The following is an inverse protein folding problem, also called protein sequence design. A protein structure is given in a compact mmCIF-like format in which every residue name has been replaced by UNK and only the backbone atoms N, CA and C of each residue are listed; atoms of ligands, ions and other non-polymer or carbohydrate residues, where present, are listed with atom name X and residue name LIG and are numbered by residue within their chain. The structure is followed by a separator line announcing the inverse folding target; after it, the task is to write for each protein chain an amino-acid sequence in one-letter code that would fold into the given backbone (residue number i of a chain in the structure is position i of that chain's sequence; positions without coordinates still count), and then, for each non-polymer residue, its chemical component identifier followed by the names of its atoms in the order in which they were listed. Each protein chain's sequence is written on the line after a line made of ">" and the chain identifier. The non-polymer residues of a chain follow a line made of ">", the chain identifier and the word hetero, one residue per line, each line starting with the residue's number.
data_IF_350163047825
#
_entry.id   IF_350163047825
#
_cell.length_a   1.000
_cell.length_b   1.000
_cell.length_c   1.000
_cell.angle_alpha   90.00
_cell.angle_beta   90.00
_cell.angle_gamma   90.00
#
_symmetry.space_group_name_H-M   'P 1'
#
loop_
_entity.id
_entity.type
_entity.pdbx_description
1 polymer ?
#
# COMPACT_ATOMS: atom_id res chain seq x y z
N UNK A 1 -6.96 -19.69 5.48
CA UNK A 1 -6.38 -18.52 5.97
C UNK A 1 -6.26 -17.38 5.06
N UNK A 2 -7.01 -15.78 5.48
CA UNK A 2 -6.89 -15.56 4.20
C UNK A 2 -6.09 -14.01 5.02
N UNK A 3 -4.95 -13.70 4.20
CA UNK A 3 -4.01 -12.58 5.02
C UNK A 3 -3.55 -11.49 4.20
N UNK A 4 -3.96 -10.18 5.05
CA UNK A 4 -4.08 -9.12 3.89
C UNK A 4 -2.46 -8.42 4.55
N UNK A 5 -1.56 -7.62 3.48
CA UNK A 5 -0.48 -6.89 3.47
C UNK A 5 -0.96 -5.46 3.67
N UNK A 6 -1.05 -4.36 4.52
CA UNK A 6 -0.80 -2.74 4.24
C UNK A 6 0.37 -2.45 4.15
N UNK A 7 0.66 -1.68 3.01
CA UNK A 7 2.16 -0.95 3.14
C UNK A 7 1.68 0.26 2.45
N UNK A 8 2.30 1.15 3.70
CA UNK A 8 2.08 3.13 3.13
C UNK A 8 3.32 3.63 3.12
N UNK A 9 4.11 4.77 2.96
CA UNK A 9 4.96 5.37 2.67
C UNK A 9 5.58 4.81 1.42
N UNK A 10 6.33 6.19 0.77
CA UNK A 10 6.88 6.25 -0.98
C UNK A 10 7.25 5.17 -1.18
N UNK A 11 8.81 4.67 -0.10
CA UNK A 11 9.46 3.68 -0.35
C UNK A 11 9.55 2.32 -0.51
N UNK A 12 7.85 2.21 0.60
CA UNK A 12 7.79 0.29 0.48
C UNK A 12 6.78 0.25 -0.42
N UNK A 13 5.20 1.33 -0.13
CA UNK A 13 4.22 1.20 -1.40
C UNK A 13 4.69 1.13 -2.68
N UNK A 14 5.58 1.84 -3.21
CA UNK A 14 5.77 2.26 -4.47
C UNK A 14 6.91 0.82 -5.21
N UNK A 15 7.97 0.67 -4.11
CA UNK A 15 8.39 -0.64 -4.43
C UNK A 15 7.68 -2.27 -4.61
N UNK A 16 6.76 -2.39 -3.98
CA UNK A 16 5.38 -3.75 -3.68
C UNK A 16 4.90 -3.38 -5.24
N UNK A 17 4.20 -1.69 -5.30
CA UNK A 17 3.67 -1.35 -6.37
C UNK A 17 4.14 -1.71 -7.86
N UNK A 18 5.48 -1.62 -7.69
CA UNK A 18 6.59 -1.93 -9.07
C UNK A 18 6.56 -3.50 -9.44
N UNK A 19 6.48 -4.03 -8.38
CA UNK A 19 5.87 -5.74 -8.41
C UNK A 19 4.83 -6.22 -8.83
N UNK A 20 3.41 -5.82 -8.72
CA UNK A 20 2.39 -6.03 -8.79
C UNK A 20 1.51 -4.97 -9.81
N UNK A 21 2.51 -3.88 -10.63
CA UNK A 21 2.22 -3.46 -12.11
C UNK A 21 1.94 -4.24 -13.72
N UNK A 22 0.70 -4.13 -13.85
CA UNK A 22 0.57 -4.96 -15.00
C UNK A 22 1.68 -4.99 -16.37
N UNK A 23 2.28 -4.04 -16.32
CA UNK A 23 3.48 -4.28 -17.21
C UNK A 23 4.62 -5.22 -16.36
N UNK A 24 4.54 -5.84 -15.66
CA UNK A 24 5.42 -6.87 -15.64
C UNK A 24 4.90 -8.39 -14.93
N UNK A 25 4.61 -8.88 -15.55
CA UNK A 25 4.34 -10.46 -15.45
C UNK A 25 5.30 -11.33 -14.85
N UNK A 26 6.32 -10.87 -14.92
CA UNK A 26 7.70 -11.35 -13.79
C UNK A 26 7.72 -11.06 -12.39
N UNK A 27 7.09 -10.11 -12.36
CA UNK A 27 6.80 -9.19 -11.05
C UNK A 27 5.61 -9.98 -10.20
N UNK A 28 4.86 -10.52 -10.60
CA UNK A 28 3.84 -11.38 -10.06
C UNK A 28 4.29 -12.14 -9.37
N UNK A 29 5.42 -13.53 -9.70
CA UNK A 29 5.96 -14.19 -9.06
C UNK A 29 7.30 -14.07 -8.04
N UNK A 30 7.53 -13.03 -8.59
CA UNK A 30 8.45 -12.70 -7.33
C UNK A 30 8.40 -11.62 -6.11
N UNK A 31 7.00 -11.02 -6.21
CA UNK A 31 5.57 -10.61 -5.39
C UNK A 31 5.54 -11.49 -4.72
N UNK A 32 4.93 -12.45 -5.19
CA UNK A 32 4.77 -14.11 -4.26
C UNK A 32 5.57 -14.53 -3.52
N UNK A 33 6.83 -14.91 -4.29
CA UNK A 33 8.10 -15.13 -3.37
C UNK A 33 8.45 -14.50 -2.35
N UNK A 34 8.41 -13.24 -2.25
CA UNK A 34 8.86 -12.50 -1.40
C UNK A 34 7.56 -11.73 -0.34
N UNK A 35 6.73 -12.36 -0.58
CA UNK A 35 5.26 -12.04 0.18
C UNK A 35 5.34 -13.30 0.99
N UNK A 36 5.46 -14.59 0.84
CA UNK A 36 5.47 -15.48 1.51
C UNK A 36 6.80 -16.09 2.54
N UNK A 37 8.07 -15.46 1.68
CA UNK A 37 9.18 -15.57 2.72
C UNK A 37 8.84 -14.09 3.79
N UNK A 38 8.71 -13.32 3.49
CA UNK A 38 7.80 -12.27 4.65
C UNK A 38 6.97 -12.89 5.66
N UNK A 39 6.02 -13.62 5.26
CA UNK A 39 5.37 -14.74 6.20
C UNK A 39 5.77 -15.37 7.03
N UNK A 40 6.87 -16.07 6.56
CA UNK A 40 7.37 -16.88 7.02
C UNK A 40 8.12 -16.53 7.82
N UNK A 41 9.40 -15.14 7.68
CA UNK A 41 9.64 -14.16 8.56
C UNK A 41 9.48 -14.12 9.96
N UNK A 42 7.99 -13.21 9.96
CA UNK A 42 7.18 -12.68 10.47
C UNK A 42 6.62 -13.14 11.68
N UNK A 43 6.02 -15.24 11.20
CA UNK A 43 5.83 -15.64 11.88
C UNK A 43 6.59 -16.85 13.10
N UNK A 44 7.70 -17.02 12.60
CA UNK A 44 8.91 -17.81 12.68
C UNK A 44 9.04 -17.75 14.42
N UNK A 45 8.95 -18.49 15.14
CA UNK A 45 8.87 -18.09 16.57
C UNK A 45 10.22 -18.58 17.20
N UNK A 46 11.04 -19.85 16.30
CA UNK A 46 12.19 -19.81 16.43
C UNK A 46 13.21 -19.83 15.48
N UNK A 47 14.12 -19.41 15.13
CA UNK A 47 15.26 -18.66 14.35
C UNK A 47 15.43 -20.02 13.22
N UNK A 48 15.43 -21.00 13.35
CA UNK A 48 15.68 -22.29 12.53
C UNK A 48 14.77 -22.54 11.57
N UNK A 49 13.48 -22.22 12.10
CA UNK A 49 11.93 -23.20 11.30
C UNK A 49 11.82 -22.40 10.02
N UNK A 50 12.12 -20.95 10.21
CA UNK A 50 11.69 -19.83 8.68
C UNK A 50 11.57 -20.74 7.31
N UNK A 51 12.41 -21.87 7.12
CA UNK A 51 12.22 -22.91 5.96
C UNK A 51 11.46 -23.67 5.45
N UNK A 52 11.08 -24.57 6.92
CA UNK A 52 9.85 -25.18 7.30
C UNK A 52 8.22 -24.64 6.89
N UNK A 53 8.71 -23.54 7.88
CA UNK A 53 7.14 -22.79 7.63
C UNK A 53 7.27 -21.81 6.27
N UNK A 54 8.30 -21.49 5.79
CA UNK A 54 8.09 -21.23 4.40
C UNK A 54 7.70 -22.18 3.39
N UNK A 55 7.69 -23.85 3.45
CA UNK A 55 7.27 -24.91 2.92
C UNK A 55 5.69 -24.84 2.95
N UNK A 56 5.07 -24.78 4.32
CA UNK A 56 3.95 -24.95 4.82
C UNK A 56 3.17 -23.69 4.50
N UNK A 57 3.59 -22.83 4.49
CA UNK A 57 2.65 -21.48 4.09
C UNK A 57 2.51 -21.91 2.78
N UNK A 58 3.45 -21.86 1.81
CA UNK A 58 4.06 -21.64 0.03
C UNK A 58 3.15 -23.02 -0.17
N UNK A 59 2.95 -24.36 0.01
CA UNK A 59 1.75 -25.18 0.06
C UNK A 59 0.10 -25.08 0.23
N UNK A 60 -0.08 -24.20 1.02
CA UNK A 60 -1.03 -23.57 1.89
C UNK A 60 -1.58 -22.36 0.52
N UNK A 61 -1.06 -21.73 0.17
CA UNK A 61 -1.11 -20.64 -0.91
C UNK A 61 -2.26 -21.23 -2.14
N UNK A 62 -2.92 -20.05 -2.32
CA UNK A 62 -4.20 -20.42 -3.48
C UNK A 62 -4.00 -19.23 -4.11
N UNK A 63 -4.54 -18.18 -3.49
CA UNK A 63 -4.03 -16.87 -4.94
C UNK A 63 -3.95 -15.65 -3.86
N UNK A 64 -3.71 -14.86 -4.54
CA UNK A 64 -3.55 -12.81 -4.12
C UNK A 64 -4.29 -11.92 -4.80
N UNK A 65 -4.75 -11.05 -4.41
CA UNK A 65 -5.36 -9.68 -5.01
C UNK A 65 -4.19 -8.50 -4.07
N UNK A 66 -3.81 -8.17 -5.00
CA UNK A 66 -3.02 -6.77 -4.68
C UNK A 66 -3.44 -5.38 -5.49
N UNK A 67 -3.73 -4.25 -5.15
CA UNK A 67 -3.70 -2.96 -5.51
C UNK A 67 -3.03 -1.93 -5.51
N UNK A 68 -2.55 -1.22 -6.34
CA UNK A 68 -2.16 0.47 -6.11
C UNK A 68 -2.66 1.11 -6.19
N UNK A 69 -2.81 2.11 -5.73
CA UNK A 69 -3.68 3.66 -5.55
C UNK A 69 -3.01 4.43 -6.44
N UNK A 70 -1.45 4.39 -6.65
CA UNK A 70 -0.69 5.03 -7.73
C UNK A 70 -1.40 4.91 -8.91
N UNK A 71 -1.67 3.48 -9.41
CA UNK A 71 -2.24 3.40 -10.25
C UNK A 71 -3.25 3.23 -11.19
N UNK A 72 -4.34 3.93 -9.91
CA UNK A 72 -5.71 4.52 -10.16
C UNK A 72 -5.92 5.40 -10.80
N UNK A 73 -6.84 5.25 -12.18
CA UNK A 73 -6.71 6.38 -13.08
C UNK A 73 -8.20 7.44 -12.28
N UNK A 74 -8.84 6.93 -11.27
CA UNK A 74 -9.80 8.03 -10.78
C UNK A 74 -9.71 8.07 -8.89
N UNK A 75 -7.86 8.55 -8.79
CA UNK A 75 -7.77 8.78 -7.49
C UNK A 75 -5.85 9.26 -7.92
N UNK A 76 -5.08 9.87 -7.41
CA UNK A 76 -4.13 10.63 -7.44
C UNK A 76 -2.99 9.72 -6.55
N UNK A 77 -3.38 8.33 -5.81
CA UNK A 77 -2.56 7.77 -5.07
C UNK A 77 -3.95 7.54 -4.18
N UNK A 78 -3.28 6.90 -2.90
CA UNK A 78 -3.94 6.59 -1.66
C UNK A 78 -5.09 7.58 -0.82
N UNK A 79 -4.05 8.51 -0.37
CA UNK A 79 -4.57 9.77 0.01
C UNK A 79 -3.95 10.52 0.23
N UNK A 80 -4.41 11.65 1.20
CA UNK A 80 -3.89 13.10 1.31
C UNK A 80 -2.82 13.34 2.25
N UNK A 81 -1.54 13.19 2.01
CA UNK A 81 -0.55 13.17 3.09
C UNK A 81 0.32 14.75 3.00
N UNK A 82 -0.06 15.26 3.83
CA UNK A 82 1.12 16.81 3.62
C UNK A 82 2.40 17.00 4.19
N UNK A 83 3.28 17.73 3.40
CA UNK A 83 4.68 17.29 4.25
C UNK A 83 4.24 18.48 4.97
N UNK A 84 5.50 18.37 5.55
CA UNK A 84 5.86 19.96 6.94
C UNK A 84 5.62 21.36 6.08
N UNK A 85 4.82 21.82 7.10
CA UNK A 85 3.93 23.28 6.56
C UNK A 85 2.54 23.40 5.80
N UNK A 86 2.77 22.17 5.11
CA UNK A 86 1.61 22.05 3.57
C UNK A 86 0.23 22.62 4.42
N UNK A 87 0.22 21.80 5.73
CA UNK A 87 -0.95 22.09 6.26
C UNK A 87 -1.93 23.19 6.79
N UNK A 88 -0.49 24.28 7.38
CA UNK A 88 -0.31 25.75 8.06
C UNK A 88 -0.88 26.20 6.85
N UNK A 89 -0.13 26.15 5.73
CA UNK A 89 0.33 27.27 5.16
C UNK A 89 -0.51 27.70 3.30
N UNK A 90 -1.08 25.71 3.14
CA UNK A 90 -1.81 25.97 1.79
C UNK A 90 -3.45 25.45 2.46
N UNK A 91 -3.04 24.57 2.74
CA UNK A 91 -4.72 23.57 3.18
C UNK A 91 -5.81 25.06 3.57
N UNK A 92 -5.31 25.89 4.18
CA UNK A 92 -6.47 26.39 4.97
C UNK A 92 -6.95 27.60 3.73
N UNK A 93 -6.05 27.85 2.47
CA UNK A 93 -6.48 28.27 1.25
C UNK A 93 -7.47 27.20 0.27
N UNK A 94 -6.94 26.04 0.46
CA UNK A 94 -7.89 25.17 -0.50
C UNK A 94 -9.27 25.02 0.01
N UNK A 95 -9.27 24.87 1.11
CA UNK A 95 -10.64 24.43 1.99
C UNK A 95 -11.64 25.41 1.86
N UNK A 96 -11.15 26.29 1.31
CA UNK A 96 -12.84 28.02 1.56
C UNK A 96 -13.30 27.58 0.23
N UNK A 97 -14.15 27.88 0.19
CA UNK A 97 -14.92 27.99 -0.97
C UNK A 97 -15.19 29.33 -2.10
N UNK A 98 -14.90 28.82 -3.36
CA UNK A 98 -14.98 29.79 -4.52
C UNK A 98 -16.05 29.98 -5.08
N UNK A 99 -16.81 31.30 -4.70
CA UNK A 99 -17.60 31.42 -5.08
C UNK A 99 -19.35 30.38 -4.92
N UNK A 100 -19.75 29.61 -5.81
CA UNK A 100 -20.78 28.98 -5.78
C UNK A 100 -19.70 27.14 -6.09
N UNK A 101 -18.35 27.28 -6.40
CA UNK A 101 -17.80 25.96 -5.64
C UNK A 101 -17.27 25.44 -4.76
N UNK A 102 -17.55 24.62 -3.91
CA UNK A 102 -17.42 24.07 -2.76
C UNK A 102 -15.98 22.56 -3.22
N UNK A 103 -15.19 22.52 -2.45
CA UNK A 103 -14.23 20.85 -2.69
C UNK A 103 -14.65 20.28 -1.82
N UNK A 104 -14.60 19.03 -1.65
CA UNK A 104 -15.14 18.21 -0.50
C UNK A 104 -14.31 16.79 -1.16
N UNK A 105 -14.12 16.07 0.59
CA UNK A 105 -13.58 15.24 0.40
C UNK A 105 -12.21 14.92 1.18
N UNK A 106 -11.22 13.69 1.72
CA UNK A 106 -10.60 13.78 2.70
C UNK A 106 -9.59 14.47 3.10
N UNK A 107 -9.37 14.89 1.65
CA UNK A 107 -8.11 15.98 1.67
C UNK A 107 -8.15 17.19 2.11
N UNK A 108 -10.13 17.42 2.24
CA UNK A 108 -10.18 18.85 2.77
C UNK A 108 -10.82 18.96 4.33
N UNK A 109 -10.87 17.41 5.37
CA UNK A 109 -10.84 17.65 6.42
C UNK A 109 -9.73 17.68 7.18
N UNK A 110 -9.47 17.88 8.47
CA UNK A 110 -8.21 17.89 9.51
C UNK A 110 -7.75 15.93 9.33
N UNK A 111 -8.58 15.47 8.87
CA UNK A 111 -8.14 13.89 9.22
C UNK A 111 -8.43 13.08 8.01
N UNK A 112 -7.07 13.05 7.12
CA UNK A 112 -6.76 12.78 6.12
C UNK A 112 -6.67 11.20 6.05
N UNK A 113 -6.25 10.15 6.78
CA UNK A 113 -5.88 8.71 7.24
C UNK A 113 -6.91 8.58 8.25
#
# INVERSE_FOLDING_TARGET
>A
MALRIFAYGELYAERIGALISPASPAGKDKFKALLLRELARLHTTIRNDETQLFATISASYLDYYAHDWSYDATTAGAFAFFRAQQFNTLWPKVVQPAGNLVLIGEALSPHHA
#
